data_IF_226247765321
#
_entry.id   IF_226247765321
#
_cell.length_a   1.000
_cell.length_b   1.000
_cell.length_c   1.000
_cell.angle_alpha   90.00
_cell.angle_beta   90.00
_cell.angle_gamma   90.00
#
_symmetry.space_group_name_H-M   'P 1'
#
loop_
_entity.id
_entity.type
_entity.pdbx_description
1 polymer ?
#
# COMPACT_ATOMS: atom_id res chain seq x y z
N UNK A 1 24.99 18.85 4.93
CA UNK A 1 24.52 20.07 5.19
C UNK A 1 22.74 20.14 5.99
N UNK A 2 22.34 20.26 4.92
CA UNK A 2 20.63 20.58 5.40
C UNK A 2 20.19 19.53 6.57
N UNK A 3 20.29 17.97 7.01
CA UNK A 3 20.29 17.45 7.20
C UNK A 3 20.86 17.71 9.27
N UNK A 4 22.72 18.64 8.98
CA UNK A 4 22.66 18.55 10.00
C UNK A 4 22.44 20.38 11.07
N UNK A 5 22.28 20.94 9.66
CA UNK A 5 21.52 22.39 10.22
C UNK A 5 20.11 22.21 10.88
N UNK A 6 19.47 21.16 10.09
CA UNK A 6 18.32 20.88 10.95
C UNK A 6 17.87 20.39 12.14
N UNK A 7 18.70 19.78 12.38
CA UNK A 7 19.24 18.96 14.02
C UNK A 7 19.71 19.57 14.81
N UNK A 8 20.94 20.99 14.74
CA UNK A 8 21.23 21.87 14.80
C UNK A 8 19.95 22.64 15.20
N UNK A 9 19.23 23.47 14.53
CA UNK A 9 18.31 24.50 14.82
C UNK A 9 17.46 23.66 16.00
N UNK A 10 16.78 22.26 15.38
CA UNK A 10 15.86 21.66 16.45
C UNK A 10 16.58 21.63 18.49
N UNK A 11 17.54 21.82 18.17
CA UNK A 11 18.37 21.60 19.42
C UNK A 11 17.98 22.67 20.00
N UNK A 12 18.65 23.77 19.28
CA UNK A 12 19.60 25.42 19.91
C UNK A 12 18.45 26.59 19.69
N UNK A 13 17.12 25.94 19.02
CA UNK A 13 16.06 26.55 18.82
C UNK A 13 16.25 28.32 17.99
N UNK A 14 17.32 27.95 17.42
CA UNK A 14 18.11 29.18 16.25
C UNK A 14 17.18 28.87 15.09
N UNK A 15 16.07 29.67 14.48
CA UNK A 15 15.48 29.78 13.68
C UNK A 15 16.30 30.02 11.94
N UNK A 16 17.15 30.49 12.16
CA UNK A 16 18.42 31.02 10.76
C UNK A 16 18.77 29.93 10.42
N UNK A 17 19.09 28.64 11.59
CA UNK A 17 19.47 26.82 10.75
C UNK A 17 18.27 26.68 10.32
N UNK A 18 17.32 26.67 10.95
CA UNK A 18 16.09 26.22 10.41
C UNK A 18 15.45 26.33 8.48
N UNK A 19 15.84 27.70 8.96
CA UNK A 19 15.66 28.56 7.24
C UNK A 19 16.76 28.34 6.18
N UNK A 20 18.05 28.09 6.75
CA UNK A 20 19.16 28.03 6.25
C UNK A 20 19.00 26.21 5.70
N UNK A 21 18.44 25.41 6.26
CA UNK A 21 18.69 24.17 6.49
C UNK A 21 17.08 24.20 4.88
N UNK A 22 16.10 24.60 5.01
CA UNK A 22 14.76 24.44 4.43
C UNK A 22 15.30 25.16 2.99
N UNK A 23 16.40 25.97 2.52
CA UNK A 23 16.56 26.74 1.28
C UNK A 23 17.63 25.43 0.94
N UNK A 24 18.30 25.00 1.99
CA UNK A 24 19.31 23.74 1.17
C UNK A 24 18.28 23.02 0.18
N UNK A 25 17.59 22.28 1.66
CA UNK A 25 16.56 21.10 1.10
C UNK A 25 15.86 21.44 -0.37
N UNK A 26 15.58 23.03 -0.55
CA UNK A 26 14.41 23.12 -1.54
C UNK A 26 15.72 22.87 -2.66
N UNK A 27 16.91 23.61 -3.12
CA UNK A 27 18.03 23.42 -3.66
C UNK A 27 18.37 22.52 -4.07
N UNK A 28 18.42 21.29 -3.15
CA UNK A 28 18.77 19.82 -3.98
C UNK A 28 17.36 19.36 -4.39
N UNK A 29 15.87 19.48 -4.19
CA UNK A 29 14.62 19.33 -4.85
C UNK A 29 14.83 19.90 -6.12
N UNK A 30 14.89 20.74 -6.22
CA UNK A 30 15.26 21.68 -7.37
C UNK A 30 16.35 21.09 -8.23
N UNK A 31 17.25 20.88 -8.23
CA UNK A 31 18.53 20.06 -8.71
C UNK A 31 17.95 18.46 -10.10
N UNK A 32 17.69 18.89 -11.13
CA UNK A 32 16.98 18.04 -12.30
C UNK A 32 18.20 17.02 -12.19
N UNK A 33 19.37 17.53 -12.02
CA UNK A 33 20.34 16.58 -12.47
C UNK A 33 20.96 15.28 -10.94
N UNK A 34 20.40 15.79 -10.05
CA UNK A 34 20.08 14.84 -9.13
C UNK A 34 19.45 13.16 -9.10
N UNK A 35 19.36 12.21 -8.58
CA UNK A 35 18.56 10.97 -8.40
C UNK A 35 17.27 10.99 -8.41
N UNK A 36 15.99 10.90 -8.76
CA UNK A 36 14.60 10.93 -8.03
C UNK A 36 14.51 10.51 -6.80
N UNK A 37 15.19 9.61 -6.15
CA UNK A 37 14.75 9.66 -4.95
C UNK A 37 15.69 10.09 -3.97
N UNK A 38 17.26 10.32 -4.66
CA UNK A 38 17.55 12.06 -3.94
C UNK A 38 16.53 13.10 -3.35
N UNK A 39 16.14 13.45 -4.57
CA UNK A 39 15.06 14.48 -4.69
C UNK A 39 14.00 14.32 -3.90
N UNK A 40 13.05 13.16 -4.17
CA UNK A 40 12.29 12.93 -3.09
C UNK A 40 12.57 13.10 -1.67
N UNK A 41 13.29 12.81 -0.96
CA UNK A 41 13.87 12.55 0.48
C UNK A 41 14.25 14.26 0.82
N UNK A 42 14.33 14.99 0.02
CA UNK A 42 15.08 16.48 0.23
C UNK A 42 13.81 16.87 0.43
N UNK A 43 12.62 16.79 -0.76
CA UNK A 43 11.42 18.09 -1.02
C UNK A 43 10.65 17.42 0.02
N UNK A 44 10.97 15.79 0.91
CA UNK A 44 10.41 15.23 1.84
C UNK A 44 10.07 16.23 3.03
N UNK A 45 11.89 16.49 3.18
CA UNK A 45 12.42 17.46 4.38
C UNK A 45 11.72 18.57 4.15
N UNK A 46 12.20 19.06 3.53
CA UNK A 46 11.56 20.71 3.07
C UNK A 46 10.08 20.54 3.60
N UNK A 47 9.37 19.75 3.10
CA UNK A 47 7.86 19.46 3.00
C UNK A 47 7.49 19.32 4.25
N UNK A 48 8.37 18.79 5.38
CA UNK A 48 8.11 18.47 6.96
C UNK A 48 8.36 19.46 7.72
N UNK A 49 9.53 20.78 7.18
CA UNK A 49 9.70 21.51 8.15
C UNK A 49 8.75 22.76 7.73
N UNK A 50 7.96 22.80 6.34
CA UNK A 50 6.95 23.48 5.75
C UNK A 50 5.71 23.29 6.85
N UNK A 51 5.49 22.30 6.69
CA UNK A 51 4.39 21.37 7.70
C UNK A 51 4.66 22.12 9.28
N UNK A 52 5.38 22.15 9.74
CA UNK A 52 5.89 22.32 11.42
C UNK A 52 5.37 23.69 11.61
N UNK A 53 5.78 24.31 10.04
CA UNK A 53 5.36 26.36 10.22
C UNK A 53 3.89 26.26 9.99
N UNK A 54 3.36 25.50 9.66
CA UNK A 54 1.87 26.02 9.18
C UNK A 54 1.87 26.33 7.56
N UNK A 55 2.83 26.61 7.18
CA UNK A 55 2.79 26.30 5.62
C UNK A 55 2.19 25.45 4.53
N UNK A 56 0.77 25.11 4.97
CA UNK A 56 0.43 24.11 4.08
C UNK A 56 0.55 23.73 2.69
N UNK A 57 0.50 24.94 2.31
CA UNK A 57 -0.21 25.09 0.79
C UNK A 57 1.19 24.92 -0.35
N UNK A 58 2.72 25.19 0.47
CA UNK A 58 3.83 25.05 0.04
C UNK A 58 4.43 23.57 0.35
N UNK A 59 3.92 23.33 1.56
CA UNK A 59 4.01 21.61 1.56
C UNK A 59 3.31 21.15 0.89
N UNK A 60 2.01 21.28 0.49
CA UNK A 60 1.39 20.39 -0.01
C UNK A 60 2.17 20.16 -1.56
N UNK A 61 2.46 20.94 -2.32
CA UNK A 61 2.84 21.58 -3.61
C UNK A 61 3.89 20.67 -3.70
N UNK A 62 5.08 20.23 -2.74
CA UNK A 62 6.22 19.96 -2.64
C UNK A 62 6.06 18.56 -2.45
N UNK A 63 4.98 17.99 -1.82
CA UNK A 63 4.62 16.67 -1.55
C UNK A 63 4.32 15.69 -2.74
N UNK A 64 3.11 16.74 -3.37
CA UNK A 64 2.75 16.78 -4.41
C UNK A 64 3.46 16.40 -5.80
N UNK A 65 4.92 16.87 -5.89
CA UNK A 65 5.81 16.44 -6.91
C UNK A 65 6.08 15.32 -6.77
N UNK A 66 6.89 15.54 -5.35
CA UNK A 66 7.64 14.25 -4.79
C UNK A 66 7.10 12.99 -5.02
N UNK A 67 5.93 13.12 -4.94
CA UNK A 67 4.92 11.66 -5.27
C UNK A 67 4.17 11.65 -6.01
N UNK A 68 4.52 12.18 -7.33
CA UNK A 68 4.56 12.31 -9.19
C UNK A 68 5.86 11.51 -9.36
N UNK A 69 6.84 12.35 -9.01
CA UNK A 69 8.43 11.71 -8.95
C UNK A 69 8.63 10.90 -9.07
N UNK A 70 8.15 9.72 -8.04
CA UNK A 70 8.01 8.31 -7.45
C UNK A 70 7.96 7.25 -8.78
N UNK A 71 7.60 7.64 -9.62
CA UNK A 71 6.76 7.06 -10.78
C UNK A 71 8.36 7.12 -11.52
N UNK A 72 9.51 7.46 -11.61
CA UNK A 72 10.58 7.74 -12.17
C UNK A 72 11.77 6.69 -11.61
N UNK A 73 11.09 6.39 -9.84
CA UNK A 73 12.72 5.69 -8.96
C UNK A 73 12.84 4.14 -9.77
N UNK A 74 13.58 4.00 -9.80
CA UNK A 74 14.52 2.49 -9.79
C UNK A 74 14.14 1.42 -8.80
N UNK A 75 13.53 0.53 -9.29
CA UNK A 75 13.64 -0.75 -7.86
C UNK A 75 14.96 -1.21 -7.93
N UNK A 76 16.06 -0.94 -8.84
CA UNK A 76 17.08 -1.86 -9.12
C UNK A 76 18.86 -0.37 -8.74
N UNK A 77 18.13 0.58 -9.01
CA UNK A 77 19.04 1.38 -8.17
C UNK A 77 19.00 1.67 -6.32
N UNK A 78 18.06 0.74 -5.94
CA UNK A 78 17.79 0.30 -4.68
C UNK A 78 18.10 -1.03 -4.47
N UNK A 79 18.51 -1.73 -4.61
CA UNK A 79 19.06 -3.07 -4.83
C UNK A 79 20.23 -2.78 -4.24
N UNK A 80 20.83 -2.07 -3.90
CA UNK A 80 22.16 -1.69 -2.88
C UNK A 80 21.87 -1.56 -1.55
N UNK A 81 20.46 -1.60 -1.06
CA UNK A 81 20.17 -1.31 0.12
C UNK A 81 18.87 -2.46 0.65
N UNK A 82 18.79 -3.33 1.48
CA UNK A 82 17.28 -3.99 1.66
C UNK A 82 16.36 -3.36 1.13
N UNK A 83 15.73 -4.60 0.04
CA UNK A 83 14.22 -4.36 -0.15
C UNK A 83 13.26 -3.59 1.04
N UNK A 84 13.46 -3.94 1.96
CA UNK A 84 12.23 -3.83 3.29
C UNK A 84 13.27 -1.44 3.61
N UNK A 85 14.26 -1.15 3.48
CA UNK A 85 14.90 0.15 3.45
C UNK A 85 14.49 1.19 2.41
N UNK A 86 14.00 0.27 1.04
CA UNK A 86 13.08 0.76 -0.04
C UNK A 86 11.50 1.34 0.56
N UNK A 87 11.32 0.25 1.46
CA UNK A 87 9.25 0.31 1.69
C UNK A 87 9.35 2.09 2.85
N UNK A 88 10.64 1.63 3.88
CA UNK A 88 10.83 2.61 4.87
C UNK A 88 11.22 3.88 4.52
N UNK A 89 11.97 4.05 3.35
CA UNK A 89 12.64 5.28 2.57
C UNK A 89 11.43 6.29 2.28
N UNK A 90 10.46 5.48 1.77
CA UNK A 90 8.81 6.42 1.16
C UNK A 90 7.97 5.84 2.14
N UNK A 91 7.86 5.29 2.77
CA UNK A 91 6.81 5.01 3.74
C UNK A 91 5.91 6.07 4.51
N UNK A 92 4.47 6.44 4.00
CA UNK A 92 3.94 7.43 4.56
C UNK A 92 4.20 8.92 3.89
N UNK A 93 5.13 8.84 2.87
CA UNK A 93 5.03 10.45 1.84
C UNK A 93 3.54 10.24 1.12
N UNK A 94 2.92 9.28 0.64
CA UNK A 94 1.88 9.54 0.28
C UNK A 94 0.80 10.19 1.21
N UNK A 95 0.99 9.52 2.50
CA UNK A 95 -0.11 9.63 3.89
C UNK A 95 0.26 11.16 4.19
N UNK A 96 1.54 11.97 4.10
CA UNK A 96 1.86 12.95 4.45
C UNK A 96 1.53 14.38 3.31
N UNK A 97 1.32 13.35 2.14
CA UNK A 97 0.38 14.38 1.01
C UNK A 97 -1.06 14.92 1.15
N UNK A 98 -1.45 13.74 1.09
CA UNK A 98 -2.97 13.85 1.42
C UNK A 98 -2.97 15.03 2.73
N UNK A 99 -2.58 14.61 3.69
CA UNK A 99 -2.77 15.02 5.12
C UNK A 99 -2.57 16.67 4.94
N UNK A 100 -1.42 17.04 4.20
CA UNK A 100 -0.96 18.27 4.07
C UNK A 100 -1.79 18.98 3.06
N UNK A 101 -2.25 18.57 1.44
CA UNK A 101 -3.01 18.85 0.78
C UNK A 101 -4.69 19.55 1.47
N UNK A 102 -5.28 18.29 2.46
CA UNK A 102 -6.59 18.76 3.25
C UNK A 102 -5.78 19.81 3.93
N UNK A 103 -5.11 20.19 4.49
CA UNK A 103 -4.64 21.18 5.51
C UNK A 103 -4.49 22.35 4.94
N UNK A 104 -4.17 22.40 3.05
CA UNK A 104 -4.21 23.50 2.36
C UNK A 104 -5.40 23.76 1.30
N UNK A 105 -6.42 23.26 1.72
CA UNK A 105 -7.72 23.45 1.80
C UNK A 105 -8.16 23.12 0.43
N UNK A 106 -7.56 22.18 -0.40
CA UNK A 106 -8.11 21.27 -1.43
C UNK A 106 -8.81 20.19 -1.12
N UNK A 107 -9.51 19.84 -2.41
CA UNK A 107 -10.34 19.16 -2.47
C UNK A 107 -10.06 17.54 -1.76
N UNK A 108 -11.31 16.54 -1.18
CA UNK A 108 -11.14 15.22 -0.52
C UNK A 108 -10.75 13.82 -2.20
N UNK A 109 -11.00 14.63 -3.19
CA UNK A 109 -10.55 13.78 -4.54
C UNK A 109 -9.19 13.69 -4.40
N UNK A 110 -8.83 15.61 -4.66
CA UNK A 110 -7.59 15.34 -4.92
C UNK A 110 -6.75 14.74 -3.91
N UNK A 111 -6.60 15.05 -2.38
CA UNK A 111 -6.03 14.12 -1.49
C UNK A 111 -6.13 12.77 -1.49
N UNK A 112 -7.29 12.40 -1.85
CA UNK A 112 -7.31 10.85 -2.26
C UNK A 112 -6.58 10.44 -3.22
N UNK A 113 -6.48 10.97 -4.38
CA UNK A 113 -5.75 10.84 -5.90
C UNK A 113 -4.06 10.86 -5.01
N UNK A 114 -3.51 11.51 -4.45
CA UNK A 114 -2.48 11.52 -3.97
C UNK A 114 -1.78 10.19 -3.33
N UNK A 115 -2.92 9.56 -2.37
CA UNK A 115 -2.66 8.90 -2.29
C UNK A 115 -2.64 7.21 -2.63
N UNK A 116 -3.47 7.08 -3.85
CA UNK A 116 -3.51 6.33 -4.80
C UNK A 116 -2.63 6.42 -5.76
N UNK A 117 -2.03 7.21 -6.10
CA UNK A 117 -0.13 7.27 -6.77
C UNK A 117 0.16 6.81 -6.03
N UNK A 118 0.66 7.23 -4.77
CA UNK A 118 2.15 6.74 -4.19
C UNK A 118 1.67 4.84 -3.43
N UNK A 119 0.47 5.15 -3.65
CA UNK A 119 0.47 3.59 -3.53
C UNK A 119 0.32 3.00 -5.01
N UNK A 120 0.42 3.26 -5.74
CA UNK A 120 0.23 2.74 -6.71
C UNK A 120 2.01 2.35 -7.26
N UNK A 121 2.32 3.33 -7.14
CA UNK A 121 3.43 3.12 -7.64
C UNK A 121 4.52 2.51 -6.58
N UNK A 122 4.56 2.18 -5.03
CA UNK A 122 4.92 1.23 -4.16
C UNK A 122 4.59 -0.22 -4.67
N UNK A 123 3.44 0.16 -4.73
CA UNK A 123 2.90 -1.50 -5.22
C UNK A 123 3.56 -2.23 -6.44
N UNK A 124 3.28 -1.33 -7.13
CA UNK A 124 4.18 -1.41 -8.23
C UNK A 124 5.74 -1.60 -8.67
N UNK A 125 6.44 -1.05 -7.27
CA UNK A 125 7.67 -0.77 -7.40
C UNK A 125 8.30 -2.26 -6.30
N UNK A 126 7.24 -2.50 -5.65
CA UNK A 126 7.77 -3.64 -4.62
C UNK A 126 7.67 -4.94 -5.37
N UNK A 127 6.35 -5.19 -5.95
CA UNK A 127 5.44 -6.29 -6.31
C UNK A 127 4.99 -6.12 -7.33
N UNK A 128 5.58 -7.20 -8.20
CA UNK A 128 4.40 -7.68 -9.31
C UNK A 128 3.11 -7.68 -9.50
N UNK A 129 2.61 -6.91 -8.37
CA UNK A 129 1.10 -6.61 -8.24
C UNK A 129 0.72 -5.79 -9.50
N UNK A 130 0.47 -7.04 -10.02
CA UNK A 130 -0.92 -7.40 -11.25
C UNK A 130 -1.39 -5.57 -11.37
N UNK A 131 -1.65 -5.55 -13.04
CA UNK A 131 -2.46 -4.01 -13.36
C UNK A 131 -1.03 -3.74 -14.40
N UNK A 132 -0.97 -2.27 -14.21
CA UNK A 132 -0.17 -1.71 -15.21
C UNK A 132 0.76 -2.24 -15.72
N UNK A 133 1.98 -2.34 -14.62
CA UNK A 133 3.49 -3.31 -15.17
C UNK A 133 3.10 -4.41 -15.98
N UNK A 134 2.86 -5.28 -14.94
CA UNK A 134 2.62 -7.12 -15.80
C UNK A 134 1.81 -6.54 -17.15
N UNK A 135 0.36 -6.13 -17.06
CA UNK A 135 -0.33 -5.86 -18.68
C UNK A 135 0.64 -5.57 -19.71
N UNK A 136 1.51 -4.30 -19.17
CA UNK A 136 2.53 -3.97 -19.82
C UNK A 136 3.42 -5.14 -20.69
N UNK A 137 4.24 -5.05 -19.93
CA UNK A 137 5.13 -6.68 -20.06
C UNK A 137 4.53 -8.05 -20.90
N UNK A 138 3.24 -8.20 -20.92
CA UNK A 138 2.76 -9.03 -21.57
C UNK A 138 2.00 -8.62 -22.74
N UNK A 139 1.91 -7.23 -23.39
CA UNK A 139 1.11 -6.52 -24.28
C UNK A 139 2.35 -5.79 -25.35
N UNK A 140 2.92 -5.01 -24.23
CA UNK A 140 4.28 -4.16 -25.24
C UNK A 140 5.66 -4.44 -24.54
N UNK A 141 6.58 -5.67 -24.63
CA UNK A 141 7.39 -5.85 -23.36
C UNK A 141 8.71 -5.10 -23.81
N UNK A 142 8.36 -4.01 -25.05
CA UNK A 142 9.56 -3.03 -25.55
C UNK A 142 9.33 -2.06 -24.66
N UNK A 143 7.97 -1.57 -24.31
CA UNK A 143 8.04 -0.36 -23.85
C UNK A 143 8.19 -0.92 -22.45
N UNK A 144 8.02 -1.87 -21.90
CA UNK A 144 8.12 -2.06 -20.57
C UNK A 144 9.80 -2.19 -20.50
N UNK A 145 10.55 -2.82 -21.22
CA UNK A 145 12.14 -2.87 -21.20
C UNK A 145 12.76 -1.46 -21.12
N UNK A 146 11.80 -0.63 -21.96
CA UNK A 146 12.59 0.82 -22.01
C UNK A 146 12.22 1.80 -20.54
N UNK A 147 10.97 1.65 -20.30
CA UNK A 147 10.55 2.00 -19.07
C UNK A 147 11.58 1.50 -18.04
N UNK A 148 12.02 0.50 -17.34
CA UNK A 148 12.85 -0.19 -17.01
C UNK A 148 14.20 0.07 -16.87
N UNK A 149 14.48 -0.05 -17.96
CA UNK A 149 16.04 1.02 -18.27
C UNK A 149 16.35 2.45 -18.13
N UNK A 150 15.02 2.95 -18.59
CA UNK A 150 14.84 4.71 -18.24
C UNK A 150 14.87 5.09 -16.77
N UNK A 151 14.22 4.40 -15.72
CA UNK A 151 14.51 4.11 -14.43
C UNK A 151 15.77 3.84 -13.44
N UNK A 152 16.41 2.67 -14.25
CA UNK A 152 17.64 2.32 -14.04
C UNK A 152 18.65 3.50 -14.09
N UNK A 153 18.78 4.37 -15.68
CA UNK A 153 19.58 5.75 -15.56
C UNK A 153 19.04 6.44 -14.95
N UNK A 154 18.16 7.01 -14.13
CA UNK A 154 17.95 8.26 -13.83
C UNK A 154 17.97 7.81 -12.52
N UNK A 155 17.94 6.88 -11.77
CA UNK A 155 18.49 6.57 -10.57
C UNK A 155 19.64 5.90 -9.86
N UNK A 156 20.48 5.65 -10.92
CA UNK A 156 21.51 5.17 -10.62
C UNK A 156 22.27 6.27 -9.89
N UNK A 157 23.24 5.70 -9.03
CA UNK A 157 23.93 6.51 -8.17
C UNK A 157 24.96 7.44 -8.60
N UNK A 158 25.44 8.11 -8.07
CA UNK A 158 26.38 8.77 -8.74
C UNK A 158 27.69 8.51 -7.93
N UNK A 159 28.80 7.59 -9.07
CA UNK A 159 29.60 7.25 -8.44
C UNK A 159 30.90 8.11 -7.92
N UNK A 160 30.89 7.36 -6.73
CA UNK A 160 31.85 8.13 -5.50
C UNK A 160 33.53 8.26 -5.72
N UNK A 161 33.79 7.72 -6.53
CA UNK A 161 35.15 7.13 -7.12
C UNK A 161 35.92 9.03 -8.06
N UNK A 162 34.75 8.77 -8.77
CA UNK A 162 34.60 9.86 -9.88
C UNK A 162 34.65 11.70 -9.11
N UNK A 163 34.03 11.54 -7.47
CA UNK A 163 34.51 13.31 -7.48
C UNK A 163 35.30 13.07 -5.88
N UNK A 164 36.45 12.21 -5.57
CA UNK A 164 37.42 11.59 -5.18
C UNK A 164 38.61 12.03 -5.92
N UNK A 165 38.46 11.74 -6.98
CA UNK A 165 39.58 12.29 -8.22
C UNK A 165 39.59 13.80 -8.88
N UNK A 166 39.13 14.82 -7.72
CA UNK A 166 38.88 16.06 -8.29
C UNK A 166 40.18 16.79 -8.67
N UNK A 167 40.85 16.68 -9.91
CA UNK A 167 41.76 17.60 -9.77
C UNK A 167 41.51 17.75 -12.13
N UNK A 168 40.75 16.75 -12.22
CA UNK A 168 40.50 17.12 -14.07
C UNK A 168 39.12 16.39 -14.37
N UNK A 169 38.20 16.49 -13.46
CA UNK A 169 36.95 15.41 -13.56
C UNK A 169 35.26 16.23 -14.24
N UNK A 170 35.63 17.61 -14.51
CA UNK A 170 34.38 18.48 -14.61
C UNK A 170 33.64 18.33 -15.95
N UNK A 171 33.97 17.43 -16.95
CA UNK A 171 33.54 17.34 -18.16
C UNK A 171 33.06 15.61 -17.93
N UNK A 172 32.88 14.97 -16.95
CA UNK A 172 32.53 14.07 -16.21
C UNK A 172 31.29 14.44 -15.68
N UNK A 173 31.09 15.43 -14.83
CA UNK A 173 30.01 15.44 -13.88
C UNK A 173 28.64 15.81 -15.07
N UNK A 174 29.85 16.98 -16.04
CA UNK A 174 28.26 18.01 -16.85
C UNK A 174 27.57 16.71 -18.32
N UNK A 175 28.30 15.96 -18.34
CA UNK A 175 28.00 14.35 -19.38
C UNK A 175 27.08 13.69 -18.23
N UNK A 176 27.08 13.20 -17.13
CA UNK A 176 26.42 12.37 -16.19
C UNK A 176 25.13 13.20 -16.01
N UNK A 177 25.15 14.84 -15.71
CA UNK A 177 23.99 15.47 -15.52
C UNK A 177 23.33 15.71 -16.62
N UNK A 178 23.97 15.70 -17.86
CA UNK A 178 23.29 16.06 -19.51
C UNK A 178 22.79 14.69 -19.92
N UNK A 179 23.22 13.23 -19.06
CA UNK A 179 23.11 12.00 -19.54
C UNK A 179 21.28 11.41 -18.56
N UNK A 180 20.99 11.91 -17.45
CA UNK A 180 19.96 12.15 -16.57
C UNK A 180 19.19 13.06 -17.18
N UNK A 181 19.63 14.25 -17.51
CA UNK A 181 18.60 14.84 -18.34
C UNK A 181 17.52 14.22 -19.78
N UNK A 182 18.37 13.72 -20.26
CA UNK A 182 17.90 13.04 -21.45
C UNK A 182 16.89 11.94 -21.15
N UNK A 183 17.82 10.92 -20.44
CA UNK A 183 16.91 10.12 -19.51
C UNK A 183 15.37 10.59 -18.96
N UNK A 184 15.37 11.31 -18.44
CA UNK A 184 14.32 12.21 -18.20
C UNK A 184 13.05 12.53 -18.84
N UNK A 185 13.80 13.58 -20.19
CA UNK A 185 12.86 13.52 -21.45
C UNK A 185 12.50 12.41 -21.67
N UNK A 186 13.37 11.03 -21.99
CA UNK A 186 12.82 9.83 -22.63
C UNK A 186 11.82 9.17 -21.78
N UNK A 187 11.81 9.26 -20.39
CA UNK A 187 10.97 8.71 -19.38
C UNK A 187 9.96 9.62 -19.69
N UNK A 188 9.98 10.93 -19.99
CA UNK A 188 8.30 11.52 -20.02
C UNK A 188 7.88 11.32 -21.13
N UNK A 189 8.70 10.84 -22.72
CA UNK A 189 8.33 10.13 -23.29
C UNK A 189 7.47 8.89 -23.86
N UNK A 190 8.08 8.31 -23.11
CA UNK A 190 7.99 6.77 -22.94
C UNK A 190 6.35 6.81 -22.00
N UNK A 191 6.51 7.60 -21.22
CA UNK A 191 5.11 7.45 -20.76
C UNK A 191 3.75 7.68 -21.45
N UNK A 192 4.16 8.50 -22.62
CA UNK A 192 3.29 9.00 -23.08
C UNK A 192 2.90 7.86 -24.40
N UNK A 193 3.87 7.79 -24.79
CA UNK A 193 3.84 6.26 -25.42
C UNK A 193 2.78 5.40 -25.11
N UNK A 194 2.96 5.23 -23.41
CA UNK A 194 2.19 4.21 -22.75
C UNK A 194 0.76 4.00 -23.13
N UNK A 195 0.87 5.98 -22.34
CA UNK A 195 -0.81 5.47 -22.06
C UNK A 195 -1.71 6.09 -23.36
N UNK A 196 -0.87 6.12 -24.42
CA UNK A 196 -1.86 6.16 -25.70
C UNK A 196 -2.23 4.82 -26.22
N UNK A 197 -1.82 3.41 -25.51
CA UNK A 197 -1.82 2.90 -26.15
C UNK A 197 -3.29 2.24 -25.68
N UNK A 198 -4.30 1.23 -26.04
CA UNK A 198 -5.46 0.75 -25.58
C UNK A 198 -5.61 0.42 -24.22
N UNK A 199 -6.49 0.68 -23.15
CA UNK A 199 -5.94 0.29 -21.93
C UNK A 199 -4.92 0.35 -21.01
N UNK A 200 -4.16 1.44 -21.26
CA UNK A 200 -3.05 2.18 -20.49
C UNK A 200 -3.41 3.27 -20.34
N UNK A 201 -4.07 4.10 -20.55
CA UNK A 201 -4.78 5.78 -20.14
C UNK A 201 -4.02 6.14 -19.33
N UNK A 202 -4.83 5.07 -18.03
CA UNK A 202 -4.44 5.84 -16.55
C UNK A 202 -2.80 5.16 -16.11
N UNK A 203 -2.55 4.36 -17.14
CA UNK A 203 -0.69 3.96 -16.40
C UNK A 203 -0.09 4.62 -15.95
N UNK A 204 0.29 4.10 -14.78
CA UNK A 204 0.90 5.29 -13.45
C UNK A 204 0.02 6.30 -12.88
N UNK A 205 -1.06 6.80 -13.46
CA UNK A 205 -1.65 7.16 -12.52
C UNK A 205 -2.93 6.89 -11.71
N UNK A 206 -3.41 8.31 -11.03
CA UNK A 206 -4.28 7.77 -10.31
C UNK A 206 -6.02 7.65 -10.75
N UNK A 207 -6.61 6.81 -10.40
CA UNK A 207 -8.37 6.52 -10.55
C UNK A 207 -8.55 8.42 -11.10
N UNK A 208 -9.85 8.57 -11.85
CA UNK A 208 -10.39 9.60 -12.12
C UNK A 208 -11.32 9.49 -10.50
N UNK A 209 -12.21 10.83 -10.59
CA UNK A 209 -12.94 10.86 -9.76
C UNK A 209 -14.41 10.29 -9.81
N UNK A 210 -14.81 10.27 -11.07
CA UNK A 210 -15.88 9.13 -11.86
C UNK A 210 -15.68 8.06 -11.90
N UNK A 211 -14.04 7.18 -11.95
CA UNK A 211 -13.64 5.63 -11.60
C UNK A 211 -13.42 5.28 -10.23
N UNK A 212 -13.18 6.13 -9.31
CA UNK A 212 -13.04 5.94 -7.70
C UNK A 212 -14.86 6.12 -7.41
N UNK A 213 -15.85 6.86 -8.11
CA UNK A 213 -16.78 6.53 -7.48
C UNK A 213 -17.75 5.73 -7.90
N UNK A 214 -16.86 5.43 -9.67
CA UNK A 214 -17.67 4.20 -10.08
C UNK A 214 -17.16 2.86 -9.73
N UNK A 215 -16.03 2.82 -8.82
CA UNK A 215 -15.53 1.68 -7.90
C UNK A 215 -16.57 1.23 -6.51
N UNK A 216 -17.84 2.27 -6.46
CA UNK A 216 -18.90 1.90 -5.64
C UNK A 216 -20.14 0.25 -6.06
N UNK A 217 -19.80 -0.60 -5.67
CA UNK A 217 -20.48 -1.24 -5.74
C UNK A 217 -21.37 -2.78 -4.71
N UNK A 218 -22.55 -1.79 -4.69
CA UNK A 218 -22.89 -0.90 -4.02
C UNK A 218 -22.29 -0.52 -2.99
N UNK A 219 -21.34 -0.77 -2.07
CA UNK A 219 -20.69 -0.67 -0.85
C UNK A 219 -20.05 0.50 -0.89
N UNK A 220 -19.84 0.87 -0.01
CA UNK A 220 -18.91 2.28 0.24
C UNK A 220 -17.23 1.62 0.36
N UNK A 221 -16.73 2.58 0.51
CA UNK A 221 -15.44 2.35 0.19
C UNK A 221 -14.73 3.63 1.01
N UNK A 222 -13.83 3.07 2.40
CA UNK A 222 -13.54 3.58 3.42
C UNK A 222 -11.63 3.84 3.10
N UNK A 223 -11.19 4.61 2.84
CA UNK A 223 -9.83 4.63 3.07
C UNK A 223 -9.42 5.52 4.30
N UNK A 224 -9.03 4.71 5.30
CA UNK A 224 -8.09 5.51 6.39
C UNK A 224 -6.57 5.75 6.29
N UNK A 225 -6.61 7.55 6.49
CA UNK A 225 -5.28 7.49 5.86
C UNK A 225 -4.64 8.28 7.60
N UNK A 226 -3.30 7.64 7.82
CA UNK A 226 -2.73 7.95 9.25
C UNK A 226 -1.78 8.67 8.61
N UNK A 227 -1.63 9.84 9.29
CA UNK A 227 -0.36 10.93 9.46
C UNK A 227 -0.09 11.94 10.59
N UNK A 228 1.00 12.00 10.75
CA UNK A 228 1.46 13.10 12.01
C UNK A 228 0.27 14.42 12.05
N UNK A 229 0.17 14.93 10.88
CA UNK A 229 -0.72 16.61 10.93
C UNK A 229 -2.04 16.05 10.90
N UNK A 230 -2.93 14.80 10.46
CA UNK A 230 -4.02 14.58 10.90
C UNK A 230 -4.60 13.45 10.01
N UNK A 231 -5.42 12.97 10.99
CA UNK A 231 -5.81 11.07 10.36
C UNK A 231 -6.94 11.25 9.52
N UNK A 232 -7.84 11.06 8.66
CA UNK A 232 -8.90 11.01 8.24
C UNK A 232 -9.62 9.65 7.29
N UNK A 233 -11.25 9.71 7.80
CA UNK A 233 -11.85 8.76 6.60
C UNK A 233 -11.95 9.19 5.41
N UNK A 234 -11.60 8.98 3.89
CA UNK A 234 -12.13 8.88 2.83
C UNK A 234 -13.30 8.17 2.57
N UNK A 235 -14.43 8.41 2.74
CA UNK A 235 -15.77 8.07 2.20
C UNK A 235 -16.27 8.36 1.01
N UNK A 236 -16.14 6.89 -0.09
CA UNK A 236 -16.54 6.80 -1.34
C UNK A 236 -17.57 6.48 -1.28
N UNK A 237 -18.65 7.24 -1.95
CA UNK A 237 -20.06 6.64 -2.25
C UNK A 237 -19.98 6.91 -3.95
N UNK A 238 -21.52 6.42 -4.42
CA UNK A 238 -21.73 6.46 -5.62
C UNK A 238 -21.97 8.20 -6.47
N UNK A 239 -21.84 8.57 -5.94
CA UNK A 239 -22.18 10.38 -5.80
C UNK A 239 -21.54 10.95 -5.33
N UNK A 240 -20.55 10.98 -4.24
CA UNK A 240 -19.11 12.21 -3.91
C UNK A 240 -18.29 11.44 -3.15
N UNK A 241 -17.49 11.98 -3.12
CA UNK A 241 -16.32 11.67 -1.94
C UNK A 241 -16.09 12.46 -1.42
N UNK A 242 -16.30 12.21 0.33
CA UNK A 242 -16.23 13.13 1.53
C UNK A 242 -15.10 12.33 1.99
N UNK A 243 -14.65 13.41 3.06
CA UNK A 243 -13.63 13.22 4.24
C UNK A 243 -14.41 13.64 6.02
N UNK A 244 -14.10 12.29 6.05
CA UNK A 244 -14.02 12.48 8.02
C UNK A 244 -12.77 12.60 8.97
N UNK A 245 -12.69 13.93 9.08
CA UNK A 245 -11.60 14.06 10.27
C UNK A 245 -11.77 12.71 11.59
N UNK A 246 -10.64 12.31 11.53
CA UNK A 246 -10.22 11.49 13.31
C UNK A 246 -9.82 11.83 14.08
N UNK A 247 -9.62 12.92 14.98
CA UNK A 247 -8.57 13.86 15.77
C UNK A 247 -8.41 13.04 16.81
N UNK A 248 -8.91 11.57 17.29
CA UNK A 248 -8.71 10.68 18.14
C UNK A 248 -7.92 9.80 17.84
N UNK A 249 -7.66 9.74 16.23
CA UNK A 249 -6.88 8.85 16.01
C UNK A 249 -5.16 9.49 15.53
N UNK A 250 -4.62 8.48 16.55
CA UNK A 250 -2.66 9.38 16.40
C UNK A 250 -1.88 8.47 16.12
N UNK A 251 -0.93 8.61 14.91
CA UNK A 251 0.02 7.88 14.81
C UNK A 251 0.83 7.01 15.45
N UNK A 252 0.94 7.67 16.73
CA UNK A 252 2.33 7.61 18.05
C UNK A 252 1.43 6.68 18.52
N UNK A 253 0.28 6.73 19.07
CA UNK A 253 -0.63 5.78 19.63
C UNK A 253 -1.17 4.24 18.62
N UNK A 254 -1.33 4.36 17.73
CA UNK A 254 -1.19 3.18 16.73
C UNK A 254 0.25 2.54 17.00
N UNK A 255 1.24 3.40 16.74
CA UNK A 255 2.51 2.32 16.77
C UNK A 255 2.87 1.83 18.33
N UNK A 256 2.34 2.27 19.28
CA UNK A 256 2.18 1.36 20.44
C UNK A 256 1.32 0.78 21.12
N UNK A 257 0.27 0.88 19.66
CA UNK A 257 -0.77 -0.60 20.20
C UNK A 257 -0.61 -1.63 19.35
N UNK A 258 0.62 -1.56 18.28
CA UNK A 258 0.74 -2.62 17.43
C UNK A 258 2.03 -3.09 18.09
N UNK A 259 3.28 -2.32 18.41
CA UNK A 259 4.08 -2.67 18.95
C UNK A 259 3.76 -3.80 20.40
N UNK A 260 2.94 -3.53 21.41
CA UNK A 260 2.34 -3.87 22.71
C UNK A 260 1.57 -4.96 21.84
N UNK A 261 0.93 -5.48 20.99
CA UNK A 261 0.89 -6.51 20.15
C UNK A 261 1.72 -7.45 19.65
N UNK A 262 2.59 -7.25 19.22
CA UNK A 262 3.72 -7.93 18.55
C UNK A 262 4.71 -8.58 20.43
N UNK A 263 4.71 -8.02 21.23
CA UNK A 263 5.36 -8.10 22.39
C UNK A 263 4.00 -9.32 23.26
N UNK A 264 3.08 -9.04 23.22
CA UNK A 264 2.25 -9.71 24.04
C UNK A 264 2.25 -10.99 23.16
N UNK A 265 2.73 -12.12 24.47
CA UNK A 265 2.49 -13.34 24.35
C UNK A 265 0.15 -13.74 24.24
N UNK A 266 0.08 -14.58 23.52
CA UNK A 266 -1.63 -15.10 22.89
C UNK A 266 -2.46 -15.21 24.18
N UNK A 267 -2.12 -14.47 25.50
CA UNK A 267 -2.55 -14.97 26.65
C UNK A 267 -3.46 -13.80 27.30
N UNK A 268 -2.59 -12.93 26.92
CA UNK A 268 -3.50 -11.17 27.33
C UNK A 268 -4.59 -10.77 26.73
N UNK A 269 -5.94 -11.64 27.02
CA UNK A 269 -7.62 -10.91 26.68
C UNK A 269 -7.89 -9.66 26.68
N UNK A 270 -7.17 -9.09 28.19
CA UNK A 270 -7.36 -7.35 28.56
C UNK A 270 -6.84 -6.54 27.41
N UNK A 271 -5.79 -6.83 27.07
CA UNK A 271 -5.16 -5.78 26.01
C UNK A 271 -5.25 -5.81 24.56
N UNK A 272 -6.19 -7.27 24.12
CA UNK A 272 -7.33 -7.40 22.70
C UNK A 272 -7.80 -6.59 22.97
N UNK A 273 -9.31 -7.10 23.88
CA UNK A 273 -9.87 -6.23 24.33
C UNK A 273 -10.40 -4.44 24.58
N UNK A 274 -9.02 -4.14 25.21
CA UNK A 274 -8.48 -2.51 24.96
C UNK A 274 -8.26 -1.84 23.82
N UNK A 275 -7.91 -2.64 22.96
CA UNK A 275 -7.20 -2.47 21.67
C UNK A 275 -8.67 -2.52 20.71
N UNK A 276 -9.51 -3.13 20.72
CA UNK A 276 -10.82 -3.23 19.60
C UNK A 276 -11.75 -2.15 20.35
N UNK A 277 -12.18 -1.52 21.42
CA UNK A 277 -12.61 -0.98 22.19
C UNK A 277 -12.35 0.80 21.50
N UNK A 278 -10.69 1.04 21.69
CA UNK A 278 -10.16 2.01 21.13
C UNK A 278 -10.26 1.84 19.45
N UNK A 279 -9.81 1.10 18.89
CA UNK A 279 -10.31 1.12 16.80
C UNK A 279 -11.84 1.19 17.08
N UNK A 280 -12.75 1.05 17.62
CA UNK A 280 -14.10 1.56 17.70
C UNK A 280 -14.19 2.88 17.82
N UNK A 281 -13.78 3.35 18.77
CA UNK A 281 -14.11 5.18 19.31
C UNK A 281 -13.41 5.89 18.57
N UNK A 282 -12.05 5.53 18.21
CA UNK A 282 -11.52 6.68 17.31
C UNK A 282 -11.71 6.06 15.75
N UNK A 283 -11.94 4.67 15.21
CA UNK A 283 -12.46 4.84 14.13
C UNK A 283 -13.43 4.01 13.08
N UNK A 284 -13.64 2.66 13.40
CA UNK A 284 -14.89 1.94 13.05
C UNK A 284 -16.35 3.02 13.51
N UNK A 285 -16.31 2.81 14.51
CA UNK A 285 -17.76 3.81 15.33
C UNK A 285 -18.03 5.27 14.90
N UNK A 286 -17.19 6.57 14.87
CA UNK A 286 -17.10 7.47 13.99
C UNK A 286 -17.38 7.16 11.95
N UNK A 287 -16.67 6.14 11.86
CA UNK A 287 -16.93 6.25 10.42
C UNK A 287 -17.93 5.48 10.27
N UNK A 288 -18.47 4.39 10.89
CA UNK A 288 -19.71 3.61 10.43
C UNK A 288 -21.43 4.86 10.90
N UNK A 289 -21.12 5.61 11.97
CA UNK A 289 -22.34 6.55 12.22
C UNK A 289 -22.40 7.63 11.02
N UNK A 290 -21.57 7.79 10.62
CA UNK A 290 -21.40 9.14 9.45
C UNK A 290 -22.07 8.08 8.00
N UNK A 291 -21.86 7.26 7.48
CA UNK A 291 -22.43 5.74 6.72
C UNK A 291 -23.96 5.17 6.99
N UNK A 292 -24.25 5.89 8.13
CA UNK A 292 -25.81 5.31 8.74
C UNK A 292 -25.51 4.17 8.91
N UNK A 293 -24.66 3.51 9.29
CA UNK A 293 -24.85 2.15 10.14
C UNK A 293 -24.91 2.13 11.28
N UNK A 294 -25.67 2.75 12.17
CA UNK A 294 -25.76 3.01 13.26
C UNK A 294 -25.85 1.58 14.11
N UNK A 295 -27.23 0.87 13.71
CA UNK A 295 -27.69 -0.25 14.01
C UNK A 295 -27.76 -1.47 13.93
N UNK A 296 -28.01 -2.87 14.56
CA UNK A 296 -27.74 -4.28 13.86
C UNK A 296 -28.43 -4.53 13.06
N UNK A 297 -27.83 -5.28 11.80
CA UNK A 297 -28.74 -5.55 10.58
C UNK A 297 -29.60 -6.54 11.13
N UNK A 298 -30.72 -6.16 11.30
CA UNK A 298 -32.61 -7.21 11.66
C UNK A 298 -33.07 -7.96 10.55
N UNK A 299 -32.52 -7.80 9.50
CA UNK A 299 -33.42 -8.32 8.26
C UNK A 299 -32.44 -9.67 7.37
N UNK A 300 -31.62 -9.45 7.90
CA UNK A 300 -30.36 -10.42 6.95
C UNK A 300 -29.82 -9.87 5.70
N UNK A 301 -30.12 -8.85 5.58
CA UNK A 301 -29.46 -7.78 4.12
C UNK A 301 -28.31 -6.90 4.60
N UNK A 302 -26.96 -7.74 5.04
CA UNK A 302 -26.10 -7.16 5.60
C UNK A 302 -25.08 -6.05 4.58
N UNK A 303 -24.74 -4.78 4.98
CA UNK A 303 -23.89 -4.04 4.57
C UNK A 303 -23.20 -4.22 4.49
N UNK A 304 -22.27 -3.99 2.85
CA UNK A 304 -20.51 -4.32 3.53
C UNK A 304 -20.02 -3.20 3.32
N UNK A 305 -18.89 -2.94 4.00
CA UNK A 305 -17.94 -1.64 3.88
C UNK A 305 -16.72 -2.56 3.51
N UNK A 306 -15.75 -1.80 2.34
CA UNK A 306 -14.44 -2.10 1.64
C UNK A 306 -13.29 -1.75 2.52
N UNK A 307 -12.62 -1.22 3.82
CA UNK A 307 -11.83 -1.09 4.14
C UNK A 307 -10.49 -0.54 4.02
N UNK A 308 -9.54 0.29 3.38
CA UNK A 308 -8.27 0.64 2.90
C UNK A 308 -7.79 1.32 3.82
N UNK A 309 -7.07 0.88 4.71
CA UNK A 309 -6.36 1.10 6.27
C UNK A 309 -5.00 1.59 5.29
N UNK A 310 -4.06 2.70 5.58
CA UNK A 310 -2.64 3.31 5.59
C UNK A 310 -1.93 2.74 6.56
N UNK A 311 -0.22 2.60 5.83
CA UNK A 311 0.15 2.28 7.01
C UNK A 311 0.56 0.99 8.01
N UNK A 312 0.63 1.40 8.68
CA UNK A 312 0.97 0.29 9.96
C UNK A 312 -0.71 0.14 10.86
N UNK A 313 -1.95 0.87 10.65
CA UNK A 313 -3.14 0.97 10.90
C UNK A 313 -3.74 -0.60 10.08
N UNK A 314 -2.97 -0.66 8.69
CA UNK A 314 -3.44 -2.09 8.13
C UNK A 314 -3.10 -3.38 9.02
N UNK A 315 -2.27 -3.16 9.74
CA UNK A 315 -1.78 -4.43 11.56
C UNK A 315 -3.35 -4.65 11.73
N UNK A 316 -4.17 -3.61 11.99
CA UNK A 316 -5.34 -3.65 13.20
C UNK A 316 -6.87 -4.16 12.31
N UNK A 317 -7.48 -5.08 13.12
CA UNK A 317 -8.28 -5.61 12.85
C UNK A 317 -10.34 -4.51 13.02
N UNK A 318 -9.82 -3.49 12.01
CA UNK A 318 -11.05 -2.50 12.13
C UNK A 318 -12.06 -2.95 12.06
N UNK A 319 -12.54 -4.52 11.44
CA UNK A 319 -13.53 -5.46 11.20
C UNK A 319 -13.82 -6.19 12.72
N UNK A 320 -13.29 -6.41 13.18
CA UNK A 320 -13.50 -6.72 14.93
C UNK A 320 -13.54 -5.75 15.83
N UNK A 321 -13.06 -4.29 15.51
CA UNK A 321 -13.26 -3.11 16.40
C UNK A 321 -15.04 -3.00 16.98
N UNK A 322 -14.51 -3.37 18.04
CA UNK A 322 -16.12 -3.01 19.31
C UNK A 322 -15.90 -3.08 20.51
N UNK A 323 -17.34 -3.31 21.74
CA UNK A 323 -17.59 -3.51 22.99
C UNK A 323 -17.83 -4.61 22.98
N UNK A 324 -17.08 -6.20 23.23
CA UNK A 324 -17.73 -7.50 22.97
C UNK A 324 -17.91 -7.65 24.25
N UNK A 325 -18.72 -7.04 25.32
CA UNK A 325 -19.24 -7.58 26.32
C UNK A 325 -20.83 -8.00 25.96
N UNK A 326 -21.03 -8.88 27.30
CA UNK A 326 -22.36 -9.22 26.20
C UNK A 326 -23.61 -8.55 26.73
N UNK A 327 -24.72 -8.55 25.33
CA UNK A 327 -25.67 -7.75 25.20
C UNK A 327 -25.24 -6.11 24.17
N UNK A 328 -23.81 -6.04 24.49
CA UNK A 328 -23.39 -4.76 23.85
C UNK A 328 -23.46 -5.42 22.42
N UNK A 329 -24.46 -4.33 21.24
CA UNK A 329 -24.42 -4.40 19.99
C UNK A 329 -23.41 -3.18 19.24
N UNK A 330 -22.11 -2.68 19.58
CA UNK A 330 -21.88 -1.75 19.44
C UNK A 330 -20.47 -2.14 18.85
N UNK A 331 -20.17 -3.14 17.83
CA UNK A 331 -19.24 -3.73 17.08
C UNK A 331 -19.76 -3.34 15.96
N UNK A 332 -18.30 -3.39 15.02
CA UNK A 332 -18.17 -3.46 13.43
C UNK A 332 -19.17 -4.77 12.94
N UNK A 333 -19.05 -5.88 13.32
CA UNK A 333 -19.71 -7.38 13.32
C UNK A 333 -20.79 -6.87 13.11
N UNK A 334 -21.88 -6.53 14.33
CA UNK A 334 -23.03 -6.56 14.67
C UNK A 334 -23.61 -5.35 13.32
N UNK A 335 -22.75 -4.84 12.43
CA UNK A 335 -23.56 -3.91 11.65
C UNK A 335 -22.71 -3.83 10.46
N UNK A 336 -21.85 -4.24 9.76
CA UNK A 336 -21.48 -4.28 8.51
C UNK A 336 -20.59 -5.82 8.29
N UNK A 337 -20.85 -5.98 6.52
CA UNK A 337 -19.65 -7.02 6.37
C UNK A 337 -18.43 -6.30 6.20
N UNK A 338 -17.05 -7.03 6.81
CA UNK A 338 -16.12 -5.95 6.39
C UNK A 338 -14.98 -6.93 5.24
N UNK A 339 -14.79 -6.28 5.01
CA UNK A 339 -13.96 -6.31 3.67
C UNK A 339 -12.71 -5.83 3.21
N UNK A 340 -11.64 -5.75 2.57
CA UNK A 340 -10.69 -5.54 2.78
C UNK A 340 -10.07 -4.86 1.16
N UNK A 341 -9.23 -4.41 1.03
CA UNK A 341 -8.33 -3.63 -0.17
C UNK A 341 -6.87 -3.08 -0.04
N UNK A 342 -6.09 -3.54 -0.72
CA UNK A 342 -4.74 -2.55 -0.64
C UNK A 342 -4.84 -1.30 -1.22
N UNK A 343 -5.98 -0.94 -2.25
CA UNK A 343 -6.33 0.29 -3.03
C UNK A 343 -7.58 0.65 -3.24
N UNK A 344 -7.87 1.69 -3.81
CA UNK A 344 -8.79 1.90 -4.47
C UNK A 344 -9.05 1.57 -5.95
N UNK A 345 -7.48 1.81 -6.36
CA UNK A 345 -7.09 0.85 -7.87
C UNK A 345 -7.37 -0.30 -7.78
N UNK A 346 -6.67 -1.09 -7.09
CA UNK A 346 -6.89 -2.66 -7.09
C UNK A 346 -8.50 -3.10 -7.05
N UNK A 347 -9.10 -2.44 -6.58
CA UNK A 347 -10.65 -3.12 -6.34
C UNK A 347 -11.17 -2.95 -7.45
N UNK A 348 -11.22 -1.57 -8.49
CA UNK A 348 -10.96 -1.41 -9.69
C UNK A 348 -10.66 -2.58 -10.83
N UNK A 349 -9.32 -2.93 -10.65
CA UNK A 349 -8.77 -3.63 -11.46
C UNK A 349 -9.23 -5.02 -11.43
N UNK A 350 -9.59 -5.78 -9.96
CA UNK A 350 -9.79 -6.44 -9.42
C UNK A 350 -11.63 -6.57 -9.89
N UNK A 351 -12.27 -5.92 -10.04
CA UNK A 351 -13.21 -6.37 -10.29
C UNK A 351 -13.56 -6.14 -12.25
N UNK A 352 -12.54 -5.29 -12.77
CA UNK A 352 -12.69 -5.69 -14.49
C UNK A 352 -12.33 -7.25 -14.70
N UNK A 353 -11.12 -7.54 -14.07
CA UNK A 353 -11.09 -8.72 -14.25
C UNK A 353 -11.82 -9.79 -13.91
N UNK A 354 -12.64 -9.52 -12.53
CA UNK A 354 -13.67 -10.65 -12.58
C UNK A 354 -15.01 -10.57 -13.47
N UNK A 355 -15.14 -9.23 -14.26
CA UNK A 355 -16.01 -9.37 -15.45
C UNK A 355 -15.51 -10.30 -16.42
N UNK A 356 -14.34 -9.77 -16.93
CA UNK A 356 -13.76 -10.44 -18.19
C UNK A 356 -13.40 -12.23 -18.10
N UNK A 357 -13.24 -12.55 -16.47
CA UNK A 357 -13.28 -14.20 -16.20
C UNK A 357 -14.93 -14.95 -16.00
N UNK A 358 -15.62 -14.49 -15.87
CA UNK A 358 -17.03 -14.65 -16.39
C UNK A 358 -17.70 -15.06 -17.49
N UNK A 359 -16.71 -14.51 -18.78
CA UNK A 359 -16.61 -14.82 -20.32
C UNK A 359 -15.62 -16.72 -20.24
N UNK A 360 -15.08 -16.90 -18.92
CA UNK A 360 -14.76 -18.21 -19.63
C UNK A 360 -15.66 -19.50 -18.79
N UNK A 361 -15.37 -20.51 -19.19
CA UNK A 361 -15.81 -22.05 -18.98
C UNK A 361 -15.91 -21.84 -17.23
N UNK A 362 -17.13 -21.80 -16.39
CA UNK A 362 -17.13 -21.62 -15.05
C UNK A 362 -16.81 -23.36 -14.45
N UNK A 363 -15.39 -23.92 -14.24
CA UNK A 363 -15.13 -24.57 -12.99
C UNK A 363 -15.81 -24.86 -11.97
N UNK A 364 -16.34 -26.07 -11.88
CA UNK A 364 -16.69 -26.01 -10.26
C UNK A 364 -15.99 -26.73 -9.45
N UNK A 365 -14.66 -26.64 -9.23
CA UNK A 365 -13.57 -27.20 -8.68
C UNK A 365 -13.76 -26.72 -7.31
N UNK A 366 -12.81 -27.26 -6.05
CA UNK A 366 -12.43 -26.66 -5.22
C UNK A 366 -11.16 -27.10 -4.62
N UNK A 367 -10.22 -26.27 -4.87
CA UNK A 367 -8.96 -26.85 -4.48
C UNK A 367 -8.65 -26.80 -2.65
N UNK A 368 -8.84 -27.65 -2.07
CA UNK A 368 -8.53 -27.75 -0.49
C UNK A 368 -7.54 -28.45 -0.37
N UNK A 369 -6.53 -27.37 0.21
CA UNK A 369 -5.12 -28.31 0.79
C UNK A 369 -5.12 -28.20 2.00
N UNK A 370 -4.12 -29.40 2.91
CA UNK A 370 -3.58 -29.37 3.77
C UNK A 370 -2.80 -29.29 4.46
N UNK A 371 -1.74 -28.14 4.86
CA UNK A 371 -0.21 -29.01 5.27
C UNK A 371 -0.60 -29.07 6.69
N UNK A 372 -0.63 -30.26 7.17
CA UNK A 372 -0.59 -30.57 8.59
C UNK A 372 1.27 -30.70 9.00
N UNK A 373 1.86 -31.01 8.04
CA UNK A 373 3.54 -31.07 8.41
C UNK A 373 3.97 -30.19 7.48
N UNK A 374 5.02 -29.01 7.99
CA UNK A 374 5.32 -27.96 7.19
C UNK A 374 7.14 -28.47 7.48
N UNK A 375 7.95 -28.97 6.18
CA UNK A 375 9.20 -28.97 6.39
C UNK A 375 10.00 -27.92 7.21
N UNK A 376 11.22 -27.96 7.60
CA UNK A 376 11.73 -26.43 8.10
C UNK A 376 11.33 -26.07 9.15
N UNK A 377 10.11 -26.36 9.72
CA UNK A 377 9.71 -26.20 11.21
C UNK A 377 9.69 -26.90 12.25
N UNK A 378 9.91 -26.83 13.39
CA UNK A 378 10.67 -27.76 13.99
C UNK A 378 9.13 -28.73 14.66
N UNK A 379 9.55 -29.62 14.97
CA UNK A 379 8.72 -31.16 15.93
C UNK A 379 7.61 -30.58 16.12
N UNK A 380 7.31 -29.62 17.60
CA UNK A 380 6.34 -28.84 17.91
C UNK A 380 5.31 -28.18 17.12
N UNK A 381 5.37 -27.88 16.14
CA UNK A 381 4.64 -26.64 15.28
C UNK A 381 3.96 -27.83 14.25
N UNK A 382 3.58 -28.75 14.73
CA UNK A 382 2.27 -29.60 13.86
C UNK A 382 0.79 -28.76 13.89
N UNK A 383 -0.35 -28.89 12.79
CA UNK A 383 -1.71 -28.21 12.43
C UNK A 383 -2.05 -29.96 12.72
N UNK A 384 -2.37 -30.14 14.10
CA UNK A 384 -3.41 -31.35 14.12
C UNK A 384 -4.99 -31.70 13.56
N UNK A 385 -5.56 -30.16 13.52
CA UNK A 385 -6.59 -29.94 12.85
C UNK A 385 -6.63 -29.46 11.46
N UNK A 386 -5.36 -29.31 10.71
CA UNK A 386 -5.45 -28.87 9.15
C UNK A 386 -5.58 -29.93 7.96
N UNK A 387 -6.08 -31.77 8.36
CA UNK A 387 -6.23 -32.19 7.82
C UNK A 387 -7.62 -32.72 7.81
N UNK A 388 -8.47 -32.61 9.51
CA UNK A 388 -9.98 -32.39 9.55
C UNK A 388 -10.52 -31.37 9.21
N UNK A 389 -10.35 -30.57 9.26
CA UNK A 389 -10.60 -29.08 8.37
C UNK A 389 -10.80 -29.53 6.76
N UNK A 390 -10.30 -30.33 5.87
CA UNK A 390 -9.89 -30.34 4.61
C UNK A 390 -11.28 -31.58 4.35
N UNK A 391 -10.76 -32.90 5.46
CA UNK A 391 -11.61 -33.64 4.89
C UNK A 391 -13.35 -33.40 5.03
N UNK A 392 -13.51 -32.00 6.32
CA UNK A 392 -15.09 -31.73 6.33
C UNK A 392 -15.12 -31.21 5.11
N UNK A 393 -14.29 -30.11 4.25
CA UNK A 393 -14.59 -29.44 3.13
C UNK A 393 -14.87 -30.53 1.83
N UNK A 394 -13.70 -31.42 1.94
CA UNK A 394 -14.47 -32.14 1.04
C UNK A 394 -15.79 -32.34 0.40
N UNK A 395 -16.24 -33.31 2.11
CA UNK A 395 -17.61 -33.77 2.12
C UNK A 395 -18.59 -32.70 2.22
N UNK A 396 -18.35 -31.57 2.50
CA UNK A 396 -19.53 -30.23 1.51
C UNK A 396 -19.44 -29.88 0.23
N UNK A 397 -18.26 -29.57 -0.28
CA UNK A 397 -18.39 -28.85 -1.63
C UNK A 397 -19.36 -29.56 -2.52
N UNK A 398 -19.47 -31.13 -2.85
CA UNK A 398 -20.95 -31.59 -3.59
C UNK A 398 -22.10 -31.25 -3.02
N UNK A 399 -22.40 -30.79 -1.99
CA UNK A 399 -23.82 -29.55 -1.71
C UNK A 399 -23.51 -28.69 -1.99
N UNK A 400 -22.45 -27.72 -2.43
CA UNK A 400 -22.27 -26.17 -3.09
C UNK A 400 -22.04 -26.44 -4.48
N UNK A 401 -22.31 -27.97 -5.20
CA UNK A 401 -22.35 -27.63 -6.48
C UNK A 401 -20.69 -27.46 -6.87
N UNK A 402 -19.58 -27.97 -6.00
CA UNK A 402 -18.37 -28.21 -5.67
C UNK A 402 -17.73 -29.23 -5.92
N UNK A 403 -16.57 -29.60 -6.93
CA UNK A 403 -16.24 -30.75 -6.83
C UNK A 403 -14.59 -30.77 -6.41
N UNK A 404 -14.07 -31.40 -5.37
CA UNK A 404 -12.53 -31.34 -4.80
C UNK A 404 -11.88 -31.98 -5.52
N UNK A 405 -10.73 -31.34 -5.80
CA UNK A 405 -9.60 -31.57 -6.41
C UNK A 405 -8.78 -32.45 -5.43
N UNK A 406 -8.25 -33.38 -5.24
CA UNK A 406 -7.09 -34.22 -4.20
C UNK A 406 -5.43 -33.82 -5.34
N UNK A 407 -4.75 -32.98 -4.51
CA UNK A 407 -3.63 -32.68 -5.35
C UNK A 407 -2.39 -33.02 -4.18
N UNK A 408 -1.32 -33.31 -4.79
CA UNK A 408 0.29 -33.77 -3.88
C UNK A 408 0.35 -32.28 -3.68
N UNK A 409 0.90 -31.75 -2.12
CA UNK A 409 1.08 -31.03 -1.53
C UNK A 409 2.73 -30.23 -2.06
N UNK A 410 3.17 -30.07 -3.22
CA UNK A 410 4.03 -29.48 -4.13
C UNK A 410 3.53 -28.28 -4.45
N UNK A 411 4.24 -27.43 -4.50
CA UNK A 411 3.83 -25.67 -5.07
C UNK A 411 3.68 -26.25 -6.84
N UNK A 412 4.29 -26.77 -7.30
CA UNK A 412 3.98 -26.96 -9.18
C UNK A 412 2.48 -27.24 -9.06
N UNK A 413 2.14 -28.21 -8.62
CA UNK A 413 0.50 -29.16 -8.72
C UNK A 413 -0.49 -28.27 -7.82
N UNK A 414 -0.07 -27.34 -6.73
CA UNK A 414 -1.07 -26.44 -6.38
C UNK A 414 -1.04 -25.12 -7.67
N UNK A 415 -0.40 -24.38 -7.92
CA UNK A 415 -0.03 -23.55 -8.79
C UNK A 415 -0.91 -24.04 -10.38
N UNK A 416 -0.97 -25.49 -10.57
CA UNK A 416 -1.13 -25.96 -11.52
C UNK A 416 -2.72 -25.64 -11.82
N UNK A 417 -3.28 -26.47 -10.36
CA UNK A 417 -5.07 -26.65 -9.96
C UNK A 417 -5.71 -25.29 -9.53
N UNK A 418 -5.16 -24.36 -9.13
CA UNK A 418 -5.01 -22.92 -8.41
C UNK A 418 -6.15 -21.95 -9.84
N UNK A 419 -5.18 -22.10 -11.29
CA UNK A 419 -5.82 -20.77 -12.24
C UNK A 419 -6.94 -21.84 -12.54
N UNK A 420 -7.44 -22.90 -12.53
CA UNK A 420 -8.84 -23.84 -12.99
C UNK A 420 -9.69 -24.26 -11.46
N UNK A 421 -9.49 -23.52 -10.49
CA UNK A 421 -9.92 -23.67 -9.40
C UNK A 421 -11.20 -22.73 -8.84
N UNK A 422 -12.36 -22.97 -8.76
CA UNK A 422 -13.40 -21.63 -7.83
C UNK A 422 -13.05 -21.14 -6.91
N UNK A 423 -12.91 -22.17 -6.22
CA UNK A 423 -12.57 -21.85 -4.17
C UNK A 423 -11.44 -22.53 -4.09
N UNK A 424 -10.29 -22.29 -3.75
CA UNK A 424 -9.29 -22.06 -3.03
C UNK A 424 -9.58 -21.96 -1.44
N UNK A 425 -9.09 -23.11 -0.27
CA UNK A 425 -8.55 -23.37 0.27
C UNK A 425 -7.47 -24.51 1.05
N UNK A 426 -6.44 -23.17 1.84
CA UNK A 426 -5.52 -23.37 2.57
C UNK A 426 -5.74 -23.64 4.37
N UNK A 427 -5.61 -24.83 4.61
CA UNK A 427 -4.83 -25.05 6.23
C UNK A 427 -3.82 -25.37 6.27
N UNK A 428 -3.16 -24.50 6.86
CA UNK A 428 -1.53 -24.39 6.99
C UNK A 428 -0.89 -23.42 7.42
N UNK A 429 1.01 -23.51 7.38
CA UNK A 429 1.69 -22.41 8.32
C UNK A 429 1.29 -21.43 7.19
N UNK A 430 1.23 -20.03 7.62
CA UNK A 430 1.45 -19.25 6.78
C UNK A 430 2.43 -18.20 7.60
N UNK A 431 3.26 -17.46 6.52
CA UNK A 431 4.12 -16.42 6.91
C UNK A 431 4.17 -15.17 6.29
N UNK A 432 3.49 -13.98 7.48
CA UNK A 432 3.70 -12.51 6.76
C UNK A 432 4.69 -11.99 7.34
N UNK A 433 5.54 -11.29 6.30
CA UNK A 433 6.54 -10.57 6.54
C UNK A 433 5.65 -9.01 6.70
N UNK A 434 5.69 -7.95 7.79
CA UNK A 434 4.90 -7.39 8.10
C UNK A 434 5.66 -5.97 6.94
N UNK A 435 6.68 -6.30 6.57
CA UNK A 435 6.78 -5.52 5.30
C UNK A 435 6.35 -6.05 3.67
N UNK A 436 5.84 -7.69 3.57
CA UNK A 436 5.67 -7.87 2.52
C UNK A 436 3.89 -8.20 2.60
N UNK A 437 2.82 -7.42 2.13
CA UNK A 437 1.51 -7.67 2.22
C UNK A 437 1.02 -9.03 1.54
N UNK A 438 1.91 -10.07 1.65
CA UNK A 438 1.71 -11.00 1.75
C UNK A 438 1.48 -12.24 2.61
N UNK A 439 1.13 -13.34 2.72
CA UNK A 439 1.13 -14.04 3.36
C UNK A 439 1.95 -15.39 2.06
N UNK A 440 3.01 -15.75 2.45
CA UNK A 440 3.69 -16.88 2.46
C UNK A 440 2.98 -18.16 2.50
N UNK A 441 1.94 -18.75 2.39
CA UNK A 441 2.26 -20.48 2.11
C UNK A 441 3.00 -20.98 1.96
N UNK A 442 3.42 -21.64 3.01
CA UNK A 442 4.56 -22.59 3.04
C UNK A 442 4.01 -24.06 2.59
N UNK A 443 4.88 -24.29 1.40
CA UNK A 443 4.36 -25.39 0.54
C UNK A 443 6.12 -26.21 0.41
N UNK A 444 5.58 -27.32 0.56
CA UNK A 444 6.89 -28.11 0.03
C UNK A 444 7.21 -27.87 -1.28
N UNK A 445 8.75 -26.89 -1.22
CA UNK A 445 9.63 -27.59 -2.29
C UNK A 445 10.38 -28.37 -2.38
N UNK A 446 10.35 -29.18 -3.04
CA UNK A 446 11.55 -30.41 -2.95
C UNK A 446 13.13 -29.19 -3.40
N UNK A 447 13.99 -29.89 -2.04
CA UNK A 447 15.55 -29.44 -2.34
C UNK A 447 15.81 -29.75 -3.93
N UNK A 448 16.42 -28.69 -4.86
CA UNK A 448 17.39 -29.15 -5.96
C UNK A 448 18.45 -29.90 -5.46
#
# INVERSE_FOLDING_TARGET
MGHLLSTRGERTGLIDDLNCALSVYKQGWSCRGAAPSIRIRLGWNAAKMLATRLNWKESSGLLQEAVHLLSAVSPQSLKHTDKQDILASFAGLASMAAATALNAGESACHALQLLEVGRGVIAGLLMELRGDISDLTQQHPDLADELISLREELDSPVDRSTILSSADNGLSWEAQVTRRRDADQKFSETLIKIRAKPGFHNFLLPPTADELMAAVNPDPIVVVNLSAYRCDAFLIERAQIRVLELPNLKIEEVQERVHSLKLSSPIASSDFTSLLEWLWDTVSGPILKVLGFNKPTSDGNWPRVWWIPTGILSQLPLHAAGYHTRGSTETALDRVMSSYASSVKSLIYGRRHHVRQQEGPITDHALPVAMHETPGLSQNQYLPYAKEEVDMLNDICPSLQLRPIKTVRRKDDVLRHLQGCRIFHFAGHGQSDPFQKYTLYLLHQPEL
#
